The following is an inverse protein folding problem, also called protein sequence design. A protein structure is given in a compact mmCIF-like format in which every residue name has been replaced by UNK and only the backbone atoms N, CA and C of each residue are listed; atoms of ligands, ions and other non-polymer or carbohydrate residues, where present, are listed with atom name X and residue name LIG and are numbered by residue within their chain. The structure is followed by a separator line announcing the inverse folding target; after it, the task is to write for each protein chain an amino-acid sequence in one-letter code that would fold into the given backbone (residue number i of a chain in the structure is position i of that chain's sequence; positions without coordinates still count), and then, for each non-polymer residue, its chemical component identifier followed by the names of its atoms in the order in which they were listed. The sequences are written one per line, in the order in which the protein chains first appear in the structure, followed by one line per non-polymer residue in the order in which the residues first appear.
data_IF_595223290787
#
_entry.id   IF_595223290787
#
_cell.length_a   1.000
_cell.length_b   1.000
_cell.length_c   1.000
_cell.angle_alpha   90.00
_cell.angle_beta   90.00
_cell.angle_gamma   90.00
#
_symmetry.space_group_name_H-M   'P 1'
#
loop_
_entity.id
_entity.type
_entity.pdbx_description
1 polymer ?
#
# COMPACT_ATOMS: atom_id res chain seq x y z
N UNK A 1 2.22 -15.48 -14.03
CA UNK A 1 1.87 -15.11 -12.12
C UNK A 1 3.00 -14.44 -11.40
N UNK A 2 2.12 -13.74 -10.76
CA UNK A 2 2.96 -12.89 -9.91
C UNK A 2 3.01 -13.44 -8.54
N UNK A 3 4.04 -13.75 -7.72
CA UNK A 3 4.64 -13.93 -6.84
C UNK A 3 4.80 -13.32 -5.60
N UNK A 4 4.42 -13.74 -4.51
CA UNK A 4 4.49 -13.36 -3.08
C UNK A 4 5.93 -12.32 -3.18
N UNK A 5 6.93 -12.87 -3.64
CA UNK A 5 8.07 -11.88 -3.83
C UNK A 5 7.68 -10.94 -5.00
N UNK A 6 7.39 -11.27 -6.02
CA UNK A 6 7.17 -10.14 -6.88
C UNK A 6 6.03 -8.93 -6.07
N UNK A 7 5.03 -9.42 -5.48
CA UNK A 7 3.78 -8.36 -4.97
C UNK A 7 4.72 -7.47 -4.19
N UNK A 8 5.56 -8.09 -2.97
CA UNK A 8 6.31 -7.57 -1.82
C UNK A 8 7.60 -6.72 -2.65
N UNK A 9 8.31 -7.06 -3.86
CA UNK A 9 9.17 -5.67 -4.42
C UNK A 9 8.86 -5.00 -4.91
N UNK A 10 7.07 -5.30 -5.71
CA UNK A 10 6.15 -3.80 -6.05
C UNK A 10 6.37 -3.06 -5.20
N UNK A 11 5.37 -3.69 -3.96
CA UNK A 11 5.00 -2.54 -2.91
C UNK A 11 6.13 -1.92 -2.46
N UNK A 12 7.63 -2.42 -1.98
CA UNK A 12 8.31 -1.73 -1.62
C UNK A 12 9.18 -0.40 -2.90
N UNK A 13 9.14 -0.91 -3.62
CA UNK A 13 9.57 0.03 -5.05
C UNK A 13 8.14 1.20 -4.84
N UNK A 14 7.21 0.78 -5.12
CA UNK A 14 5.93 2.21 -5.03
C UNK A 14 6.21 3.19 -3.69
N UNK A 15 6.17 2.48 -1.95
CA UNK A 15 6.15 3.20 -1.45
C UNK A 15 7.95 3.84 -1.65
N UNK A 16 8.70 3.25 -1.86
CA UNK A 16 10.05 4.43 -2.23
C UNK A 16 9.88 5.23 -3.19
N UNK A 17 8.83 4.99 -4.48
CA UNK A 17 8.63 6.41 -5.35
C UNK A 17 7.99 7.23 -4.69
N UNK A 18 6.93 6.89 -3.63
CA UNK A 18 6.21 7.88 -3.14
C UNK A 18 6.82 8.76 -2.69
N UNK A 19 8.15 7.89 -1.43
CA UNK A 19 8.66 8.60 -0.54
C UNK A 19 9.49 9.70 -1.23
N UNK A 20 10.09 9.54 -2.70
CA UNK A 20 10.72 10.46 -3.25
C UNK A 20 9.69 11.16 -3.41
N UNK A 21 8.96 11.18 -3.93
CA UNK A 21 7.99 12.60 -4.79
C UNK A 21 7.04 13.13 -3.77
N UNK A 22 7.26 12.35 -2.27
CA UNK A 22 6.48 13.68 -1.83
C UNK A 22 6.47 14.81 -1.15
N UNK A 23 7.31 15.80 -1.48
CA UNK A 23 7.35 17.30 -1.39
C UNK A 23 6.67 17.72 -2.55
N UNK A 24 6.62 16.70 -3.79
CA UNK A 24 6.33 17.37 -5.12
C UNK A 24 4.66 17.11 -5.13
N UNK A 25 4.20 15.50 -4.25
CA UNK A 25 2.78 15.97 -3.87
C UNK A 25 2.61 16.82 -3.09
N UNK A 26 3.22 17.43 -1.78
CA UNK A 26 2.64 18.26 -0.68
C UNK A 26 2.88 19.46 -1.66
N UNK A 27 3.41 20.06 -2.49
CA UNK A 27 3.18 20.99 -3.28
C UNK A 27 2.05 21.44 -3.81
N UNK A 28 1.36 20.45 -4.48
CA UNK A 28 0.05 20.24 -4.82
C UNK A 28 -0.87 20.32 -4.28
N UNK A 29 -1.15 20.15 -3.21
CA UNK A 29 -1.96 19.74 -2.20
C UNK A 29 -2.94 21.29 -1.34
N UNK A 30 -3.61 21.37 -2.45
CA UNK A 30 -4.07 22.85 -1.88
C UNK A 30 -5.71 22.79 -2.25
N UNK A 31 -6.23 21.56 -2.13
CA UNK A 31 -7.74 20.95 -1.97
C UNK A 31 -7.75 19.72 -1.09
N UNK A 32 -8.55 19.71 -0.13
CA UNK A 32 -10.12 20.99 -0.26
C UNK A 32 -9.42 22.36 1.12
N UNK A 33 -8.16 21.67 1.66
CA UNK A 33 -7.26 22.55 2.54
C UNK A 33 -5.63 22.69 2.33
N UNK A 34 -5.68 23.77 2.23
CA UNK A 34 -3.71 24.03 1.30
C UNK A 34 -2.58 23.50 2.52
N UNK A 35 -3.06 22.59 3.60
CA UNK A 35 -2.06 21.87 4.46
C UNK A 35 -0.77 21.70 3.67
N UNK A 36 -0.19 20.84 2.30
CA UNK A 36 0.64 20.60 2.24
C UNK A 36 1.50 19.54 2.80
N UNK A 37 0.42 18.68 2.88
CA UNK A 37 1.44 17.29 4.07
C UNK A 37 0.66 15.79 3.38
N UNK A 38 -0.38 16.31 2.14
CA UNK A 38 -0.55 14.64 1.90
C UNK A 38 0.73 13.76 1.12
N UNK A 39 1.78 14.13 0.63
CA UNK A 39 2.80 13.74 0.26
C UNK A 39 3.56 12.84 1.45
N UNK A 40 3.25 13.76 2.32
CA UNK A 40 4.22 13.38 3.70
C UNK A 40 3.24 12.34 4.44
N UNK A 41 2.29 12.82 4.36
CA UNK A 41 1.34 11.10 5.10
C UNK A 41 0.85 10.15 4.39
N UNK A 42 1.05 10.05 3.28
CA UNK A 42 1.02 8.76 2.62
C UNK A 42 2.32 8.30 2.67
N UNK A 43 3.60 9.17 2.74
CA UNK A 43 4.98 8.47 2.29
C UNK A 43 5.21 7.82 3.80
N UNK A 44 4.68 8.54 4.78
CA UNK A 44 4.67 7.67 6.01
C UNK A 44 3.83 6.52 6.41
N UNK A 45 2.91 6.80 5.34
CA UNK A 45 2.01 5.37 5.69
C UNK A 45 2.20 4.26 5.03
N UNK A 46 3.06 4.32 3.71
CA UNK A 46 3.28 3.71 3.20
C UNK A 46 4.71 2.68 3.16
N UNK A 47 5.62 3.56 4.14
CA UNK A 47 6.66 3.94 4.64
C UNK A 47 6.85 2.83 5.73
N UNK A 48 5.83 2.98 6.51
CA UNK A 48 5.87 1.66 7.44
C UNK A 48 5.38 0.18 6.98
N UNK A 49 5.58 -0.05 6.11
CA UNK A 49 5.27 -1.29 5.46
C UNK A 49 6.65 -1.85 4.89
N UNK A 50 7.18 -0.59 4.90
CA UNK A 50 9.00 -1.06 4.14
C UNK A 50 9.18 -2.46 4.67
N UNK A 51 9.16 -1.48 5.91
CA UNK A 51 10.71 -2.39 6.88
C UNK A 51 10.19 -3.75 7.42
N UNK A 52 8.60 -3.92 7.67
CA UNK A 52 8.41 -5.19 7.66
C UNK A 52 8.23 -5.92 6.14
N UNK A 53 8.00 -5.80 5.21
CA UNK A 53 7.89 -5.92 3.45
C UNK A 53 9.21 -6.80 3.74
N UNK A 54 10.51 -5.97 3.63
CA UNK A 54 11.93 -6.44 3.56
C UNK A 54 12.50 -7.62 4.28
N UNK A 55 11.61 -7.63 5.84
CA UNK A 55 12.02 -8.32 6.23
C UNK A 55 11.24 -10.32 6.10
N UNK A 56 10.58 -10.30 5.22
CA UNK A 56 9.36 -11.12 4.77
C UNK A 56 10.84 -12.28 3.50
N UNK A 57 10.67 -13.23 4.30
CA UNK A 57 11.00 -14.50 3.03
C UNK A 57 10.71 -14.14 1.53
N UNK A 58 11.58 -14.70 0.92
CA UNK A 58 11.20 -14.47 -0.77
C UNK A 58 10.58 -15.76 -1.18
N UNK A 59 10.38 -16.67 0.13
CA UNK A 59 9.45 -17.52 -0.08
C UNK A 59 7.77 -17.32 0.11
N UNK A 60 7.49 -15.81 0.89
CA UNK A 60 6.05 -15.33 0.67
C UNK A 60 5.02 -15.69 0.06
N UNK A 61 3.99 -15.74 0.32
CA UNK A 61 2.82 -15.74 -0.70
C UNK A 61 2.21 -14.75 -0.76
N UNK A 62 1.60 -14.14 -1.76
CA UNK A 62 0.66 -12.72 -2.55
C UNK A 62 -0.39 -12.77 -1.45
N UNK A 63 -1.09 -13.32 -0.66
CA UNK A 63 -1.47 -13.06 0.58
C UNK A 63 -0.61 -12.86 1.57
N UNK A 64 0.32 -13.34 2.11
CA UNK A 64 1.04 -12.74 3.25
C UNK A 64 1.87 -11.70 2.70
N UNK A 65 2.52 -11.25 1.66
CA UNK A 65 3.21 -9.83 1.66
C UNK A 65 1.93 -8.53 1.47
N UNK A 66 0.57 -9.09 1.29
CA UNK A 66 -0.54 -7.74 0.88
C UNK A 66 -1.33 -7.69 2.55
N UNK A 67 -1.45 -8.61 3.20
CA UNK A 67 -1.58 -8.67 4.69
C UNK A 67 -0.47 -8.29 5.27
N UNK A 68 0.99 -8.66 5.37
CA UNK A 68 1.50 -7.70 6.31
C UNK A 68 1.65 -6.07 6.11
N UNK A 69 1.61 -5.68 4.63
CA UNK A 69 1.50 -4.50 4.15
C UNK A 69 0.58 -3.55 4.87
N UNK A 70 -0.78 -4.57 4.88
CA UNK A 70 -1.76 -3.29 5.01
C UNK A 70 -2.20 -3.31 6.55
N UNK A 71 -1.58 -4.73 7.53
CA UNK A 71 -1.52 -4.44 8.66
C UNK A 71 -0.48 -3.00 9.35
N UNK A 72 0.48 -3.39 8.55
CA UNK A 72 1.55 -2.16 8.34
C UNK A 72 0.90 -0.61 8.31
N UNK A 73 0.94 -0.47 7.34
CA UNK A 73 0.04 0.92 7.46
C UNK A 73 -1.24 0.86 7.85
N UNK A 74 -2.46 0.41 8.45
CA UNK A 74 -2.90 0.38 9.46
C UNK A 74 -2.34 1.32 10.48
N UNK A 75 -1.34 0.26 11.06
CA UNK A 75 -0.95 0.89 12.42
C UNK A 75 -0.09 2.35 12.60
N UNK A 76 0.42 2.45 10.94
CA UNK A 76 1.68 3.57 10.94
C UNK A 76 0.65 4.68 9.88
N UNK A 77 -0.86 4.64 9.71
CA UNK A 77 -1.20 5.51 8.84
C UNK A 77 -1.14 7.32 9.28
N UNK A 78 -1.24 7.78 8.90
CA UNK A 78 -1.02 9.37 9.22
C UNK A 78 -1.64 10.38 8.28
N UNK A 79 -2.24 11.19 9.09
CA UNK A 79 -3.78 12.05 8.34
C UNK A 79 -4.40 11.14 7.46
N UNK A 80 -5.71 12.28 6.75
CA UNK A 80 -6.35 11.62 5.89
C UNK A 80 -5.96 10.63 5.05
N UNK A 81 -5.40 10.92 4.20
CA UNK A 81 -4.67 10.38 2.76
C UNK A 81 -3.87 9.12 3.35
N UNK A 82 -3.13 9.24 4.35
CA UNK A 82 -2.71 8.08 5.18
C UNK A 82 -3.77 7.14 5.50
N UNK A 83 -4.78 7.04 6.21
CA UNK A 83 -6.07 6.46 6.20
C UNK A 83 -6.62 5.58 5.38
N UNK A 84 -6.95 6.67 4.27
CA UNK A 84 -7.81 6.02 3.34
C UNK A 84 -6.22 5.14 2.10
N UNK A 85 -5.45 5.44 2.12
CA UNK A 85 -4.67 4.72 1.76
C UNK A 85 -4.38 3.23 2.46
N UNK A 86 -4.59 3.06 3.72
CA UNK A 86 -4.52 2.05 4.51
C UNK A 86 -5.43 1.28 4.20
N UNK A 87 -6.99 2.09 4.40
CA UNK A 87 -8.21 1.36 4.11
C UNK A 87 -8.19 0.70 2.42
N UNK A 88 -7.03 1.39 1.66
CA UNK A 88 -7.24 1.04 0.24
C UNK A 88 -6.16 -0.84 0.14
N UNK A 89 -5.50 -1.15 0.70
CA UNK A 89 -4.70 -2.02 1.56
C UNK A 89 -5.36 -2.93 1.69
N UNK A 90 -6.20 -2.50 2.84
CA UNK A 90 -6.75 -3.21 3.98
C UNK A 90 -8.00 -4.19 2.75
N UNK A 91 -8.58 -3.50 1.77
CA UNK A 91 -9.20 -4.16 0.64
C UNK A 91 -8.49 -5.11 -0.27
N UNK A 92 -7.25 -4.35 -0.50
CA UNK A 92 -6.56 -5.57 -1.43
C UNK A 92 -6.27 -6.58 -0.58
N UNK A 93 -5.55 -6.31 0.45
CA UNK A 93 -5.32 -8.23 0.97
C UNK A 93 -6.02 -8.99 1.04
N UNK A 94 -7.38 -8.41 1.40
CA UNK A 94 -8.75 -9.30 1.78
C UNK A 94 -9.10 -10.46 0.51
N UNK A 95 -8.83 -9.44 -0.86
CA UNK A 95 -8.75 -9.89 -2.04
C UNK A 95 -8.05 -11.02 -2.23
N UNK A 96 -6.82 -11.08 -1.61
CA UNK A 96 -5.96 -11.83 -1.96
C UNK A 96 -5.61 -13.11 -0.99
N UNK A 97 -6.59 -12.75 0.08
CA UNK A 97 -6.12 -13.72 1.28
C UNK A 97 -6.11 -15.43 1.30
N UNK A 98 -5.50 -15.80 1.70
CA UNK A 98 -4.98 -17.53 1.15
C UNK A 98 -4.21 -17.92 -0.06
N UNK A 99 -4.32 -16.59 -1.11
CA UNK A 99 -3.51 -16.82 -2.09
C UNK A 99 -1.74 -17.19 -2.50
N UNK A 100 -1.64 -17.98 -2.87
CA UNK A 100 0.02 -18.13 -3.20
C UNK A 100 0.36 -17.36 -4.24
N UNK A 101 0.24 -17.25 -5.39
CA UNK A 101 -0.07 -16.38 -6.82
C UNK A 101 -1.13 -15.57 -7.38
N UNK A 102 -0.63 -14.78 -7.92
CA UNK A 102 -1.96 -14.11 -8.27
C UNK A 102 -1.53 -13.88 -10.35
N UNK A 103 -2.80 -13.98 -10.58
CA UNK A 103 -2.76 -13.62 -11.81
C UNK A 103 -3.18 -11.88 -12.54
N UNK A 104 -2.90 -11.35 -13.31
CA UNK A 104 -3.41 -9.69 -13.69
C UNK A 104 -4.89 -10.42 -13.08
N UNK A 105 -5.70 -11.04 -13.47
CA UNK A 105 -7.24 -10.93 -12.81
C UNK A 105 -7.38 -10.92 -11.38
N UNK A 106 -6.75 -11.59 -10.70
CA UNK A 106 -6.52 -11.54 -9.21
C UNK A 106 -5.91 -10.00 -8.91
N UNK A 107 -5.12 -9.65 -9.51
CA UNK A 107 -4.72 -7.89 -9.41
C UNK A 107 -5.82 -7.14 -9.71
N UNK A 108 -6.61 -7.14 -10.65
CA UNK A 108 -7.64 -6.29 -10.81
C UNK A 108 -8.78 -6.14 -9.57
N UNK A 109 -9.15 -7.46 -9.20
CA UNK A 109 -10.07 -7.64 -8.77
C UNK A 109 -9.57 -7.22 -7.20
N UNK A 110 -8.76 -7.48 -7.03
CA UNK A 110 -7.92 -7.06 -5.34
C UNK A 110 -8.29 -5.29 -5.40
N UNK A 111 -7.29 -4.76 -6.51
CA UNK A 111 -7.51 -3.49 -6.50
C UNK A 111 -9.08 -2.86 -6.79
N UNK A 112 -9.80 -3.03 -7.16
CA UNK A 112 -11.28 -3.07 -7.21
C UNK A 112 -11.93 -3.23 -5.59
N UNK A 113 -11.40 -4.24 -4.95
CA UNK A 113 -12.18 -4.83 -3.33
C UNK A 113 -11.34 -3.43 -2.67
N UNK A 114 -9.91 -3.28 -2.88
CA UNK A 114 -9.58 -1.61 -2.27
C UNK A 114 -10.15 -0.93 -2.61
N UNK A 115 -10.72 -0.16 -3.40
CA UNK A 115 -11.34 1.23 -3.94
C UNK A 115 -12.79 1.15 -3.03
N UNK A 116 -13.27 -0.13 -3.17
CA UNK A 116 -14.75 -0.27 -2.59
C UNK A 116 -14.40 -0.05 -0.93
N UNK A 117 -13.27 -0.54 -0.81
CA UNK A 117 -12.90 -0.88 0.52
C UNK A 117 -12.44 0.67 1.66
N UNK A 118 -12.32 1.81 0.46
CA UNK A 118 -11.54 3.05 0.75
C UNK A 118 -13.08 4.08 0.92
N UNK A 119 -14.46 3.99 0.46
CA UNK A 119 -15.59 4.44 0.47
C UNK A 119 -16.22 3.94 0.96
#
# INVERSE_FOLDING_TARGET
MISGKILRDAIISGANNINNQRSRVDELNVFPVPDGDTGTNMGMTVGAAVRELQAMDDSCTVGEAAKTAASAMLRGARGNSGVITSLLFRGFSKALEGKKEADASDIVAALKKGVEGAY
#
